data_IF_890651926545
#
_entry.id   IF_890651926545
#
_cell.length_a   1.000
_cell.length_b   1.000
_cell.length_c   1.000
_cell.angle_alpha   90.00
_cell.angle_beta   90.00
_cell.angle_gamma   90.00
#
_symmetry.space_group_name_H-M   'P 1'
#
loop_
_entity.id
_entity.type
_entity.pdbx_description
1 polymer ?
#
# COMPACT_ATOMS: atom_id res chain seq x y z
N UNK A 1 -6.35 11.45 -26.61
CA UNK A 1 -5.57 10.50 -26.02
C UNK A 1 -5.29 10.07 -24.33
N UNK A 2 -5.93 9.19 -23.85
CA UNK A 2 -6.23 8.94 -22.44
C UNK A 2 -5.39 8.45 -22.13
N UNK A 3 -4.07 8.99 -21.25
CA UNK A 3 -3.09 8.29 -20.54
C UNK A 3 -3.96 7.06 -18.76
N UNK A 4 -3.59 6.26 -19.28
CA UNK A 4 -3.68 5.47 -18.32
C UNK A 4 -2.63 6.01 -17.00
N UNK A 5 -3.61 6.19 -15.59
CA UNK A 5 -2.89 6.45 -14.28
C UNK A 5 -3.28 5.33 -13.52
N UNK A 6 -1.85 5.00 -12.67
CA UNK A 6 -1.93 3.83 -11.95
C UNK A 6 -1.01 4.45 -10.95
N UNK A 7 -1.79 4.29 -9.26
CA UNK A 7 -0.84 4.57 -8.16
C UNK A 7 -1.02 3.47 -7.46
N UNK A 8 0.49 3.41 -7.11
CA UNK A 8 0.85 2.47 -6.31
C UNK A 8 1.13 2.33 -5.53
N UNK A 9 0.35 1.27 -3.83
CA UNK A 9 0.62 2.07 -2.67
C UNK A 9 1.46 1.01 -2.02
N UNK A 10 2.99 1.50 -1.88
CA UNK A 10 4.21 0.74 -1.60
C UNK A 10 4.26 0.75 0.18
N UNK A 11 4.29 -0.17 0.04
CA UNK A 11 4.58 -1.11 1.93
C UNK A 11 6.08 -1.93 1.17
N UNK A 12 7.36 -1.17 2.27
CA UNK A 12 8.38 -1.51 1.92
C UNK A 12 8.79 -2.99 2.52
N UNK A 13 8.18 -3.19 3.44
CA UNK A 13 8.54 -4.91 4.54
C UNK A 13 7.80 -5.75 3.64
N UNK A 14 6.54 -5.62 2.92
CA UNK A 14 5.93 -6.17 2.03
C UNK A 14 6.22 -6.54 0.56
N UNK A 15 6.95 -7.97 0.73
CA UNK A 15 7.43 -8.77 -0.36
C UNK A 15 6.64 -8.51 -1.26
N UNK A 16 5.74 -8.76 -1.69
CA UNK A 16 4.33 -8.25 -2.85
C UNK A 16 4.55 -7.30 -3.48
N UNK A 17 4.65 -6.57 -2.80
CA UNK A 17 4.45 -4.84 -3.29
C UNK A 17 6.17 -4.26 -3.86
N UNK A 18 6.98 -5.02 -3.33
CA UNK A 18 7.93 -4.48 -3.86
C UNK A 18 8.51 -5.46 -5.51
N UNK A 19 7.49 -6.32 -5.03
CA UNK A 19 7.75 -7.22 -6.81
C UNK A 19 6.62 -6.82 -7.89
N UNK A 20 5.71 -6.00 -7.23
CA UNK A 20 4.68 -5.37 -8.11
C UNK A 20 5.54 -3.54 -8.71
N UNK A 21 6.24 -3.09 -7.83
CA UNK A 21 7.05 -2.38 -8.21
C UNK A 21 8.06 -2.49 -8.89
N UNK A 22 8.79 -3.57 -9.05
CA UNK A 22 10.11 -3.99 -9.69
C UNK A 22 9.16 -3.93 -10.88
N UNK A 23 8.54 -5.00 -11.43
CA UNK A 23 7.60 -5.30 -12.61
C UNK A 23 7.00 -3.60 -13.20
N UNK A 24 6.69 -2.79 -12.58
CA UNK A 24 6.14 -1.79 -13.10
C UNK A 24 6.94 -0.76 -13.47
N UNK A 25 8.11 -0.76 -13.30
CA UNK A 25 9.46 0.06 -13.73
C UNK A 25 9.91 -0.56 -14.47
N UNK A 26 10.58 -2.10 -14.63
CA UNK A 26 11.24 -2.79 -15.36
C UNK A 26 10.69 -3.21 -16.69
N UNK A 27 9.47 -3.06 -16.96
CA UNK A 27 8.54 -3.80 -18.16
C UNK A 27 8.06 -2.29 -18.77
N UNK A 28 8.44 -2.80 -20.00
CA UNK A 28 8.11 -1.80 -21.37
C UNK A 28 6.79 -1.04 -21.30
N UNK A 29 6.01 -2.29 -20.93
CA UNK A 29 4.73 -1.96 -21.16
C UNK A 29 3.91 -0.49 -20.41
N UNK A 30 4.72 -0.66 -19.24
CA UNK A 30 4.03 0.84 -18.30
C UNK A 30 4.89 2.02 -18.50
N UNK A 31 5.79 2.13 -19.76
CA UNK A 31 6.35 3.27 -19.63
C UNK A 31 5.60 4.29 -20.22
N UNK A 32 4.51 3.92 -20.95
CA UNK A 32 3.07 5.05 -21.70
C UNK A 32 2.20 5.32 -20.39
N UNK A 33 2.58 4.92 -19.01
CA UNK A 33 1.30 4.90 -18.03
C UNK A 33 2.17 6.09 -17.02
N UNK A 34 1.22 6.76 -16.70
CA UNK A 34 1.91 7.77 -15.85
C UNK A 34 1.84 6.92 -14.16
N UNK A 35 2.43 6.59 -13.28
CA UNK A 35 2.71 5.59 -12.36
C UNK A 35 3.03 6.75 -10.90
N UNK A 36 2.45 6.83 -10.26
CA UNK A 36 2.39 7.35 -8.93
C UNK A 36 2.94 6.14 -7.92
N UNK A 37 3.90 6.50 -7.00
CA UNK A 37 3.77 5.15 -5.75
C UNK A 37 4.12 5.99 -4.51
N UNK A 38 3.11 5.89 -4.30
CA UNK A 38 2.86 6.35 -2.44
C UNK A 38 3.28 5.44 -1.34
N UNK A 39 4.21 5.60 -0.50
CA UNK A 39 4.56 4.53 0.61
C UNK A 39 3.26 4.48 1.24
N UNK A 40 2.87 3.81 2.25
CA UNK A 40 1.60 3.15 3.09
C UNK A 40 2.06 2.17 4.00
N UNK A 41 2.32 2.57 5.63
CA UNK A 41 2.27 1.87 6.55
C UNK A 41 1.04 1.04 7.32
N UNK A 42 1.08 -0.21 6.95
CA UNK A 42 0.50 -1.31 6.73
C UNK A 42 -0.43 -1.23 8.63
N UNK A 43 0.68 -0.72 9.46
CA UNK A 43 0.64 -0.60 10.82
C UNK A 43 -0.75 0.55 11.27
N UNK A 44 -0.50 1.49 10.65
CA UNK A 44 -1.79 2.81 10.47
C UNK A 44 -2.73 2.47 9.97
N UNK A 45 -3.15 1.66 9.21
CA UNK A 45 -4.30 1.06 8.34
C UNK A 45 -5.15 0.13 9.73
N UNK A 46 -4.53 -0.85 9.75
CA UNK A 46 -5.20 -1.77 10.88
C UNK A 46 -5.80 -0.94 12.36
N UNK A 47 -5.05 0.10 12.57
CA UNK A 47 -6.00 0.44 13.93
C UNK A 47 -6.88 1.24 13.77
N UNK A 48 -7.14 1.51 12.18
CA UNK A 48 -7.96 2.70 11.67
C UNK A 48 -9.58 1.64 11.43
N UNK A 49 -9.33 -0.03 10.86
CA UNK A 49 -10.03 -0.66 10.51
C UNK A 49 -11.13 -1.65 11.69
N UNK A 50 -9.96 -1.45 12.73
CA UNK A 50 -10.76 -2.31 13.75
C UNK A 50 -11.61 -1.11 14.99
N UNK A 51 -12.79 -0.82 15.04
CA UNK A 51 -13.71 -0.35 16.14
C UNK A 51 -13.59 -1.50 17.10
N UNK A 52 -13.20 -2.72 16.83
CA UNK A 52 -13.81 -3.89 17.76
C UNK A 52 -12.22 -4.41 18.50
N UNK A 53 -11.26 -3.40 19.06
CA UNK A 53 -10.00 -3.91 19.89
C UNK A 53 -9.57 -3.37 21.11
N UNK A 54 -11.23 -2.16 21.94
CA UNK A 54 -10.21 -1.31 22.27
C UNK A 54 -11.21 -1.27 23.64
N UNK A 55 -11.45 -2.67 24.03
CA UNK A 55 -12.11 -3.13 25.27
C UNK A 55 -11.76 -3.69 26.33
N UNK A 56 -10.41 -4.76 26.23
CA UNK A 56 -9.82 -5.76 26.84
C UNK A 56 -8.65 -5.35 27.35
N UNK A 57 -8.08 -3.88 27.10
CA UNK A 57 -7.31 -3.47 27.71
C UNK A 57 -7.59 -2.35 29.59
N UNK A 58 -8.70 -2.24 29.42
CA UNK A 58 -9.55 -1.68 30.41
C UNK A 58 -9.75 -2.08 31.91
N UNK A 59 -9.39 -3.44 32.19
CA UNK A 59 -9.52 -4.13 33.32
C UNK A 59 -8.25 -4.72 33.64
N UNK A 60 -7.72 -2.92 34.34
CA UNK A 60 -6.25 -3.77 35.26
C UNK A 60 -6.69 -2.39 36.42
N UNK A 61 -7.87 -2.77 37.60
CA UNK A 61 -7.97 -2.33 38.84
C UNK A 61 -8.62 -3.54 39.12
#
# INVERSE_FOLDING_TARGET
IARLKITLYVNIISLFTYKAYYILRSDSVFKSVDVTYMPVFLSGLINKISPLTLNIARIKL
#
